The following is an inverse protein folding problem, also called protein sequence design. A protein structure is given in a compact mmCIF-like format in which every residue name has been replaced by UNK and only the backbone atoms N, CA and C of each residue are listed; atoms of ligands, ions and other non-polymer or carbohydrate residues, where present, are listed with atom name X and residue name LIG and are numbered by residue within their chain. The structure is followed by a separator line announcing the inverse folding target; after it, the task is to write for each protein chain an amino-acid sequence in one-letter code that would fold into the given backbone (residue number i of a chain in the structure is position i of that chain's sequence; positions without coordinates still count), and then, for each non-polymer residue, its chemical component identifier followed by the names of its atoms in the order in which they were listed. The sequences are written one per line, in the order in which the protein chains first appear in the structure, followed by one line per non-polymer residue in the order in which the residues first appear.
data_IF_993997315143
#
_entry.id   IF_993997315143
#
_cell.length_a   1.000
_cell.length_b   1.000
_cell.length_c   1.000
_cell.angle_alpha   90.00
_cell.angle_beta   90.00
_cell.angle_gamma   90.00
#
_symmetry.space_group_name_H-M   'P 1'
#
loop_
_entity.id
_entity.type
_entity.pdbx_description
1 polymer ?
#
# COMPACT_ATOMS: atom_id res chain seq x y z
N UNK A 1 23.80 -9.49 -6.40
CA UNK A 1 22.71 -9.35 -6.75
C UNK A 1 21.99 -10.68 -6.41
N UNK A 2 21.73 -10.20 -4.90
CA UNK A 2 20.32 -11.52 -4.57
C UNK A 2 19.23 -11.67 -5.44
N UNK A 3 19.28 -12.52 -5.93
CA UNK A 3 18.13 -13.27 -6.87
C UNK A 3 17.42 -14.19 -6.15
N UNK A 4 17.08 -13.84 -4.92
CA UNK A 4 15.87 -14.49 -3.77
C UNK A 4 14.58 -14.68 -4.93
N UNK A 5 14.62 -16.09 -4.92
CA UNK A 5 13.30 -16.45 -5.69
C UNK A 5 12.15 -16.11 -4.47
N UNK A 6 11.31 -15.06 -4.98
CA UNK A 6 9.97 -15.15 -4.06
C UNK A 6 9.38 -16.11 -3.98
N UNK A 7 8.62 -16.28 -2.58
CA UNK A 7 7.81 -17.30 -2.37
C UNK A 7 6.88 -16.58 -1.64
N UNK A 8 5.23 -17.47 -1.33
CA UNK A 8 4.70 -16.90 -0.15
C UNK A 8 4.37 -17.83 0.84
N UNK A 9 4.77 -17.49 2.33
CA UNK A 9 4.85 -17.72 3.04
C UNK A 9 3.48 -18.16 3.94
N UNK A 10 3.03 -18.99 4.64
CA UNK A 10 2.48 -19.37 4.65
C UNK A 10 2.22 -19.58 6.04
N UNK A 11 1.03 -18.77 7.20
CA UNK A 11 1.01 -18.83 8.55
C UNK A 11 0.89 -20.24 9.27
N UNK A 12 1.62 -20.72 9.34
CA UNK A 12 2.23 -22.43 10.30
C UNK A 12 2.91 -22.97 9.50
N UNK A 13 3.52 -22.29 8.77
CA UNK A 13 4.84 -23.12 8.45
C UNK A 13 4.05 -23.58 6.42
N UNK A 14 5.32 -23.69 5.65
CA UNK A 14 4.90 -23.85 4.55
C UNK A 14 5.41 -23.10 3.55
N UNK A 15 5.32 -22.90 1.94
CA UNK A 15 5.20 -22.12 1.23
C UNK A 15 4.98 -22.06 -0.24
N UNK A 16 4.29 -21.17 -0.75
CA UNK A 16 3.82 -21.65 -2.01
C UNK A 16 4.36 -20.64 -3.10
N UNK A 17 5.10 -21.37 -4.54
CA UNK A 17 5.71 -19.99 -5.55
C UNK A 17 4.91 -18.84 -5.46
N UNK A 18 5.51 -18.24 -5.73
CA UNK A 18 5.17 -16.64 -6.06
C UNK A 18 5.08 -16.73 -7.23
N UNK A 19 4.06 -16.38 -8.24
CA UNK A 19 3.61 -16.21 -9.35
C UNK A 19 3.60 -14.58 -9.65
N UNK A 20 4.05 -13.25 -10.11
CA UNK A 20 3.75 -12.39 -9.98
C UNK A 20 2.87 -12.21 -11.38
N UNK A 21 1.62 -12.61 -11.60
CA UNK A 21 0.58 -12.91 -11.90
C UNK A 21 -1.21 -12.28 -11.30
N UNK A 22 -1.66 -11.07 -11.68
CA UNK A 22 -3.07 -11.24 -11.24
C UNK A 22 -3.86 -12.43 -10.90
N UNK A 23 -3.86 -13.03 -12.27
CA UNK A 23 -5.03 -14.66 -12.16
C UNK A 23 -3.87 -15.32 -11.15
N UNK A 24 -3.16 -15.29 -10.73
CA UNK A 24 -2.45 -16.55 -9.54
C UNK A 24 -2.90 -16.00 -8.30
N UNK A 25 -3.41 -14.21 -8.06
CA UNK A 25 -3.64 -13.90 -6.98
C UNK A 25 -5.23 -13.77 -6.52
N UNK A 26 -5.86 -13.85 -7.30
CA UNK A 26 -7.53 -14.33 -7.29
C UNK A 26 -8.06 -15.82 -6.35
N UNK A 27 -7.51 -16.63 -6.99
CA UNK A 27 -7.37 -17.75 -6.34
C UNK A 27 -7.19 -18.04 -4.49
N UNK A 28 -5.78 -17.38 -4.35
CA UNK A 28 -5.47 -17.35 -3.40
C UNK A 28 -5.84 -16.36 -2.42
N UNK A 29 -6.53 -14.97 -3.14
CA UNK A 29 -7.25 -14.01 -2.16
C UNK A 29 -8.54 -14.68 -1.85
N UNK A 30 -9.52 -15.98 -2.53
CA UNK A 30 -10.55 -16.09 -1.66
C UNK A 30 -10.02 -17.20 -0.23
N UNK A 31 -8.86 -17.83 -0.33
CA UNK A 31 -8.40 -18.58 0.47
C UNK A 31 -7.69 -18.02 1.55
N UNK A 32 -6.81 -17.05 1.75
CA UNK A 32 -5.62 -16.61 2.46
C UNK A 32 -5.81 -14.91 2.30
N UNK A 33 -5.32 -14.38 3.52
CA UNK A 33 -5.45 -13.09 3.30
C UNK A 33 -3.94 -13.14 3.04
N UNK A 34 -3.78 -12.39 1.58
CA UNK A 34 -2.52 -11.46 1.04
C UNK A 34 -1.80 -10.45 1.86
N UNK A 35 -0.64 -10.67 2.42
CA UNK A 35 0.48 -9.54 2.91
C UNK A 35 1.43 -9.76 2.01
N UNK A 36 2.05 -8.43 1.33
CA UNK A 36 3.07 -8.22 0.55
C UNK A 36 3.77 -7.41 1.53
N UNK A 37 5.29 -7.56 1.15
CA UNK A 37 6.52 -7.17 1.37
C UNK A 37 6.76 -6.19 0.38
N UNK A 38 7.78 -5.03 0.55
CA UNK A 38 8.63 -4.09 0.22
C UNK A 38 8.70 -4.72 -1.32
N UNK A 39 9.85 -5.85 -1.33
CA UNK A 39 10.56 -6.68 -2.63
C UNK A 39 9.55 -7.12 -3.66
N UNK A 40 8.42 -7.96 -3.00
CA UNK A 40 6.91 -8.42 -3.84
C UNK A 40 6.76 -7.30 -4.59
N UNK A 41 6.30 -6.14 -3.62
CA UNK A 41 5.45 -4.71 -4.25
C UNK A 41 6.72 -4.26 -5.37
N UNK A 42 7.75 -4.31 -4.98
CA UNK A 42 8.36 -3.58 -6.66
C UNK A 42 8.47 -4.73 -7.16
N UNK A 43 8.93 -6.02 -7.43
CA UNK A 43 8.59 -7.01 -8.21
C UNK A 43 7.32 -6.95 -8.83
N UNK A 44 5.81 -6.65 -8.51
CA UNK A 44 5.30 -6.47 -9.13
C UNK A 44 4.94 -5.36 -10.02
N UNK A 45 5.33 -3.99 -9.62
CA UNK A 45 5.38 -2.59 -9.84
C UNK A 45 5.93 -2.71 -11.25
N UNK A 46 7.84 -3.31 -11.29
CA UNK A 46 8.64 -3.37 -12.29
C UNK A 46 7.67 -4.15 -13.76
N UNK A 47 7.08 -5.41 -13.03
CA UNK A 47 6.45 -6.32 -14.23
C UNK A 47 4.50 -5.90 -14.65
N UNK A 48 4.69 -4.01 -13.99
CA UNK A 48 3.38 -3.63 -14.55
C UNK A 48 1.94 -4.40 -14.02
N UNK A 49 1.94 -5.11 -12.92
CA UNK A 49 0.84 -5.85 -12.95
C UNK A 49 0.06 -4.94 -11.26
N UNK A 50 1.10 -4.59 -10.70
CA UNK A 50 0.67 -3.95 -9.30
C UNK A 50 -0.77 -3.47 -9.24
N UNK A 51 -0.89 -2.38 -10.19
CA UNK A 51 -2.48 -1.83 -10.36
C UNK A 51 -3.56 -3.02 -10.35
N UNK A 52 -3.54 -4.03 -10.77
CA UNK A 52 -4.84 -5.49 -11.27
C UNK A 52 -4.49 -6.24 -9.85
N UNK A 53 -3.17 -6.38 -9.05
CA UNK A 53 -3.33 -7.00 -8.17
C UNK A 53 -3.64 -6.61 -6.85
N UNK A 54 -3.21 -4.86 -6.93
CA UNK A 54 -3.68 -4.40 -4.98
C UNK A 54 -5.03 -4.79 -4.70
N UNK A 55 -5.53 -4.81 -5.36
CA UNK A 55 -7.57 -5.22 -4.59
C UNK A 55 -7.56 -6.61 -4.06
N UNK A 56 -6.64 -7.48 -4.78
CA UNK A 56 -6.41 -8.85 -3.87
C UNK A 56 -5.93 -8.79 -2.53
N UNK A 57 -5.10 -7.78 -2.49
CA UNK A 57 -4.32 -8.09 -1.33
C UNK A 57 -4.61 -7.34 0.14
N UNK A 58 -4.51 -7.77 1.53
CA UNK A 58 -4.92 -7.63 2.67
C UNK A 58 -4.01 -6.32 2.98
N UNK A 59 -3.03 -6.92 2.94
CA UNK A 59 -2.19 -5.71 4.08
C UNK A 59 -0.27 -5.67 3.01
N UNK A 60 0.09 -4.63 3.04
CA UNK A 60 1.12 -4.29 2.44
C UNK A 60 1.50 -3.58 4.10
N UNK A 61 3.17 -4.59 3.79
CA UNK A 61 4.09 -4.22 5.32
C UNK A 61 5.19 -4.46 4.84
N UNK A 62 5.59 -3.09 5.79
CA UNK A 62 6.97 -2.64 5.61
C UNK A 62 7.43 -1.77 4.18
N UNK A 63 6.25 -0.81 3.99
CA UNK A 63 6.25 -0.21 2.50
C UNK A 63 7.08 1.22 2.87
N UNK A 64 8.25 1.72 1.68
CA UNK A 64 8.79 2.56 2.12
C UNK A 64 7.40 3.75 1.86
N UNK A 65 7.40 4.84 2.47
CA UNK A 65 6.86 6.42 2.07
C UNK A 65 6.52 6.44 0.65
N UNK A 66 7.42 6.04 -0.35
CA UNK A 66 6.95 6.04 -1.84
C UNK A 66 6.02 4.95 -2.73
N UNK A 67 6.26 4.04 -1.84
CA UNK A 67 5.80 3.04 -2.20
C UNK A 67 3.82 2.84 -1.29
N UNK A 68 3.64 3.82 -0.01
CA UNK A 68 2.43 3.87 -0.41
C UNK A 68 1.81 4.68 -0.83
N UNK A 69 2.72 5.70 -0.92
CA UNK A 69 2.26 6.93 -2.18
C UNK A 69 1.58 6.42 -3.19
N UNK A 70 2.66 5.13 -3.78
CA UNK A 70 2.13 4.28 -4.93
C UNK A 70 0.96 3.47 -4.76
N UNK A 71 0.68 2.69 -4.31
CA UNK A 71 -0.35 1.91 -4.00
C UNK A 71 -1.72 2.58 -3.88
N UNK A 72 -1.58 4.17 -3.38
CA UNK A 72 -2.95 5.11 -3.40
C UNK A 72 -3.62 5.42 -4.63
N UNK A 73 -2.66 5.90 -5.13
CA UNK A 73 -2.06 6.37 -6.72
C UNK A 73 -2.75 5.42 -8.08
N UNK A 74 -2.41 4.18 -7.24
CA UNK A 74 -3.04 2.87 -8.21
C UNK A 74 -4.13 2.54 -7.88
N UNK A 75 -4.65 2.70 -6.80
CA UNK A 75 -6.23 2.55 -6.24
C UNK A 75 -6.99 3.29 -6.73
N UNK A 76 -7.04 4.42 -7.14
CA UNK A 76 -7.64 5.38 -7.37
C UNK A 76 -7.56 5.29 -8.74
N UNK A 77 -6.38 4.86 -9.84
CA UNK A 77 -6.66 4.52 -10.88
C UNK A 77 -7.69 3.67 -11.51
N UNK A 78 -7.56 3.12 -10.38
CA UNK A 78 -9.20 1.48 -10.76
C UNK A 78 -9.93 1.77 -10.07
N UNK A 79 -10.14 3.21 -9.81
CA UNK A 79 -11.80 3.64 -9.86
C UNK A 79 -11.90 3.37 -8.21
N UNK A 80 -11.36 3.19 -7.33
CA UNK A 80 -11.52 3.18 -5.90
C UNK A 80 -11.26 4.49 -5.08
N UNK A 81 -12.60 4.39 -4.39
CA UNK A 81 -12.77 5.73 -3.17
C UNK A 81 -11.46 5.36 -2.08
N UNK A 82 -10.32 5.99 -1.26
CA UNK A 82 -9.50 5.89 -1.01
C UNK A 82 -9.48 6.39 0.54
N UNK A 83 -8.62 5.89 2.01
CA UNK A 83 -8.85 6.64 3.17
C UNK A 83 -7.42 5.93 3.30
N UNK A 84 -6.93 7.17 3.64
CA UNK A 84 -4.95 6.94 4.66
C UNK A 84 -5.37 7.62 5.99
N UNK A 85 -4.45 6.16 6.51
CA UNK A 85 -4.53 7.20 7.99
C UNK A 85 -3.12 6.78 8.65
N UNK A 86 -2.54 7.91 9.30
CA UNK A 86 -1.09 8.02 9.67
C UNK A 86 -0.97 8.93 10.38
N UNK A 87 0.41 8.63 10.91
CA UNK A 87 1.06 9.62 11.85
C UNK A 87 1.54 11.42 11.44
N UNK A 88 1.54 11.47 10.51
CA UNK A 88 2.12 12.42 9.75
C UNK A 88 3.43 12.44 9.42
N UNK A 89 4.67 11.79 9.66
CA UNK A 89 5.79 11.99 9.41
C UNK A 89 6.16 11.13 8.17
N UNK A 90 6.09 10.18 8.03
CA UNK A 90 6.62 9.54 6.98
C UNK A 90 5.40 9.32 5.70
N UNK A 91 4.24 9.88 6.17
CA UNK A 91 3.05 9.51 5.42
C UNK A 91 2.33 10.57 4.29
N UNK A 92 3.15 11.34 4.61
CA UNK A 92 2.91 12.96 3.83
C UNK A 92 2.36 12.74 2.54
N UNK A 93 3.07 12.20 1.47
CA UNK A 93 2.61 11.72 -0.02
C UNK A 93 1.41 10.96 -0.13
N UNK A 94 1.08 9.78 0.87
CA UNK A 94 0.15 9.09 0.69
C UNK A 94 -1.13 9.73 1.59
N UNK A 95 -1.02 10.36 2.16
CA UNK A 95 -1.80 11.45 3.03
C UNK A 95 -2.53 12.43 1.95
N UNK A 96 -1.45 13.01 0.69
CA UNK A 96 -2.10 13.92 -0.02
C UNK A 96 -2.93 13.15 -1.02
N UNK A 97 -2.23 11.77 -1.05
CA UNK A 97 -2.89 11.35 -2.52
C UNK A 97 -4.23 10.73 -2.35
N UNK A 98 -4.31 10.41 -1.11
CA UNK A 98 -5.67 9.80 -0.51
C UNK A 98 -6.84 10.55 -0.65
N UNK A 99 -8.42 10.01 -1.27
CA UNK A 99 -9.49 10.80 -1.26
C UNK A 99 -10.36 11.31 0.15
N UNK A 100 -9.47 10.43 1.22
CA UNK A 100 -9.76 11.23 2.62
C UNK A 100 -8.71 10.95 3.58
N UNK A 101 -8.10 11.92 4.16
CA UNK A 101 -6.86 11.39 5.39
C UNK A 101 -7.52 11.85 6.73
N UNK A 102 -6.93 11.28 7.17
CA UNK A 102 -6.55 11.02 8.81
C UNK A 102 -5.33 11.41 9.67
N UNK A 103 -4.86 12.73 10.18
CA UNK A 103 -3.36 12.19 10.79
C UNK A 103 -3.68 12.33 12.10
N UNK A 104 -2.80 11.71 12.77
CA UNK A 104 -3.03 11.05 13.86
C UNK A 104 -1.33 11.91 14.75
N UNK A 105 -1.99 13.26 15.72
CA UNK A 105 -1.09 13.98 16.66
C UNK A 105 -0.94 13.43 17.69
N UNK A 106 0.36 13.69 17.89
CA UNK A 106 0.62 12.52 19.06
C UNK A 106 0.97 13.18 20.37
N UNK A 107 0.80 14.98 20.22
CA UNK A 107 1.29 15.77 21.74
C UNK A 107 0.48 17.30 21.09
N UNK A 108 0.63 18.35 21.88
CA UNK A 108 0.41 19.69 22.14
C UNK A 108 0.24 20.12 20.62
N UNK A 109 -1.03 19.65 19.99
CA UNK A 109 -1.04 20.66 18.85
C UNK A 109 -1.51 22.05 19.06
N UNK A 110 -0.78 22.63 17.94
CA UNK A 110 -1.19 24.43 18.33
C UNK A 110 -1.91 24.63 16.81
N UNK A 111 -2.91 24.84 16.61
CA UNK A 111 -3.83 24.82 15.29
C UNK A 111 -3.20 26.04 14.62
N UNK A 112 -2.69 26.04 13.74
CA UNK A 112 -2.41 27.15 12.80
C UNK A 112 -3.75 28.50 12.34
N UNK A 113 -3.19 29.78 12.72
CA UNK A 113 -3.55 30.59 12.71
C UNK A 113 -4.54 30.17 11.48
N UNK A 114 -6.07 30.94 11.21
CA UNK A 114 -6.94 30.59 10.33
C UNK A 114 -6.30 31.75 8.98
N UNK A 115 -6.17 31.28 7.88
CA UNK A 115 -6.01 32.54 6.47
C UNK A 115 -6.46 33.50 6.47
N UNK A 116 -5.38 34.08 6.92
CA UNK A 116 -5.72 35.72 6.67
C UNK A 116 -6.58 35.51 4.99
N UNK A 117 -8.57 35.80 5.66
CA UNK A 117 -8.88 36.16 4.38
C UNK A 117 -8.48 37.57 3.43
N UNK A 118 -7.84 37.21 2.72
CA UNK A 118 -7.76 38.37 1.97
C UNK A 118 -9.22 39.44 1.65
N UNK A 119 -10.03 40.20 2.50
CA UNK A 119 -11.05 40.96 1.80
C UNK A 119 -10.60 41.36 0.52
#
# INVERSE_FOLDING_TARGET
MATGQLAWALDGGGAIPFEPSPAAFAPLATKYALCLDADAFEALDAAGLLRAALPSLSVLARMAPEQKERALILLKQGGLVTMMCGDGTNDVGALKQADVSVALVTSTYVAPPPPETAA
#
